data_IF_828086683017
#
_entry.id   IF_828086683017
#
_cell.length_a   1.000
_cell.length_b   1.000
_cell.length_c   1.000
_cell.angle_alpha   90.00
_cell.angle_beta   90.00
_cell.angle_gamma   90.00
#
_symmetry.space_group_name_H-M   'P 1'
#
loop_
_entity.id
_entity.type
_entity.pdbx_description
1 polymer ?
#
# COMPACT_ATOMS: atom_id res chain seq x y z
N UNK A 1 -35.40 -65.48 3.82
CA UNK A 1 -34.12 -65.76 2.66
C UNK A 1 -33.79 -64.77 1.97
N UNK A 2 -34.34 -64.83 0.92
CA UNK A 2 -33.35 -63.52 -0.43
C UNK A 2 -33.67 -62.14 -0.02
N UNK A 3 -35.03 -61.52 0.51
CA UNK A 3 -35.51 -60.58 0.83
C UNK A 3 -34.52 -59.83 2.46
N UNK A 4 -34.14 -60.66 3.03
CA UNK A 4 -33.26 -60.10 4.23
C UNK A 4 -31.55 -59.79 3.73
N UNK A 5 -31.64 -60.77 2.80
CA UNK A 5 -29.75 -60.61 2.09
C UNK A 5 -29.98 -59.21 1.08
N UNK A 6 -31.15 -58.97 0.55
CA UNK A 6 -31.61 -57.95 -0.35
C UNK A 6 -31.35 -56.46 0.84
N UNK A 7 -32.24 -56.20 1.58
CA UNK A 7 -32.15 -55.68 2.71
C UNK A 7 -30.85 -55.16 3.09
N UNK A 8 -29.88 -56.23 3.75
CA UNK A 8 -28.56 -55.86 4.33
C UNK A 8 -27.64 -55.65 3.21
N UNK A 9 -27.44 -55.87 2.18
CA UNK A 9 -27.28 -55.47 0.76
C UNK A 9 -27.23 -54.02 0.78
N UNK A 10 -28.45 -53.31 0.65
CA UNK A 10 -28.57 -52.27 0.41
C UNK A 10 -28.37 -51.27 1.65
N UNK A 11 -28.63 -51.61 3.07
CA UNK A 11 -27.50 -51.28 4.23
C UNK A 11 -26.55 -50.79 3.89
N UNK A 12 -25.66 -52.19 4.00
CA UNK A 12 -24.19 -51.56 3.92
C UNK A 12 -24.04 -50.96 2.30
N UNK A 13 -24.31 -50.95 1.58
CA UNK A 13 -24.46 -50.18 0.32
C UNK A 13 -24.66 -48.46 0.85
N UNK A 14 -25.85 -48.50 1.91
CA UNK A 14 -25.58 -46.83 2.01
C UNK A 14 -25.06 -46.32 3.26
N UNK A 15 -24.28 -47.34 3.77
CA UNK A 15 -23.55 -47.40 4.84
C UNK A 15 -22.20 -46.68 4.55
N UNK A 16 -21.54 -47.62 3.21
CA UNK A 16 -20.18 -47.38 2.61
C UNK A 16 -20.14 -46.05 1.84
N UNK A 17 -21.96 -45.28 1.13
CA UNK A 17 -21.75 -44.14 0.65
C UNK A 17 -21.79 -43.17 2.00
N UNK A 18 -21.97 -43.01 2.61
CA UNK A 18 -21.77 -42.04 4.01
C UNK A 18 -20.64 -41.96 4.96
N UNK A 19 -19.82 -43.22 4.55
CA UNK A 19 -19.00 -43.29 4.63
C UNK A 19 -17.84 -42.85 3.82
N UNK A 20 -18.08 -43.20 2.83
CA UNK A 20 -17.14 -42.32 1.34
C UNK A 20 -17.20 -40.58 1.62
N UNK A 21 -18.61 -40.03 1.75
CA UNK A 21 -18.94 -38.60 1.64
C UNK A 21 -17.76 -37.94 2.62
N UNK A 22 -18.08 -38.35 3.71
CA UNK A 22 -17.20 -38.01 5.00
C UNK A 22 -16.15 -38.04 4.88
N UNK A 23 -15.06 -39.39 4.46
CA UNK A 23 -14.09 -39.26 4.09
C UNK A 23 -13.83 -38.15 3.40
N UNK A 24 -14.72 -37.60 1.72
CA UNK A 24 -14.35 -36.65 0.94
C UNK A 24 -14.35 -35.49 1.89
N UNK A 25 -15.52 -35.33 2.31
CA UNK A 25 -15.47 -33.82 3.58
C UNK A 25 -14.24 -33.56 4.19
N UNK A 26 -13.84 -34.84 5.39
CA UNK A 26 -12.42 -34.42 5.65
C UNK A 26 -11.14 -34.11 4.42
N UNK A 27 -11.47 -34.78 3.40
CA UNK A 27 -10.78 -34.08 2.67
C UNK A 27 -10.86 -32.84 1.84
N UNK A 28 -12.04 -32.52 1.77
CA UNK A 28 -11.84 -30.91 1.54
C UNK A 28 -11.34 -29.79 2.57
N UNK A 29 -11.41 -29.83 3.95
CA UNK A 29 -11.69 -29.81 5.00
C UNK A 29 -10.02 -29.81 5.10
N UNK A 30 -9.29 -30.56 5.31
CA UNK A 30 -7.44 -30.64 4.74
C UNK A 30 -7.30 -29.93 3.47
N UNK A 31 -7.50 -29.81 2.27
CA UNK A 31 -7.27 -29.11 1.40
C UNK A 31 -7.47 -27.68 1.61
N UNK A 32 -8.47 -27.28 2.07
CA UNK A 32 -8.89 -25.78 2.28
C UNK A 32 -7.73 -25.33 3.67
N UNK A 33 -7.55 -26.20 4.45
CA UNK A 33 -6.29 -26.08 5.29
C UNK A 33 -4.88 -25.78 5.40
N UNK A 34 -4.56 -26.49 4.28
CA UNK A 34 -3.03 -26.22 3.67
C UNK A 34 -3.31 -25.53 2.50
N UNK A 35 -4.23 -24.90 1.61
CA UNK A 35 -4.54 -23.80 0.94
C UNK A 35 -4.12 -22.28 1.78
N UNK A 36 -4.89 -22.47 2.91
CA UNK A 36 -4.59 -21.37 3.99
C UNK A 36 -3.51 -21.39 4.44
N UNK A 37 -2.89 -22.12 5.11
CA UNK A 37 -1.23 -21.95 5.33
C UNK A 37 -0.27 -21.59 4.10
N UNK A 38 -0.28 -22.13 2.24
CA UNK A 38 0.01 -22.22 1.15
C UNK A 38 0.07 -20.27 1.30
N UNK A 39 -1.00 -20.24 1.19
CA UNK A 39 -1.57 -18.40 0.94
C UNK A 39 -1.00 -17.44 1.66
N UNK A 40 -0.77 -17.84 3.25
CA UNK A 40 -0.83 -17.14 4.18
C UNK A 40 1.32 -16.31 3.91
N UNK A 41 1.86 -17.36 3.19
CA UNK A 41 3.13 -17.04 3.07
C UNK A 41 3.12 -15.84 1.83
N UNK A 42 2.29 -15.44 1.11
CA UNK A 42 2.33 -14.59 0.14
C UNK A 42 2.16 -13.02 0.58
N UNK A 43 3.45 -12.32 0.02
CA UNK A 43 3.68 -10.86 0.88
C UNK A 43 3.02 -10.33 -0.45
N UNK A 44 2.44 -8.69 0.57
CA UNK A 44 1.61 -7.43 0.03
C UNK A 44 2.16 -6.72 0.38
N UNK A 45 2.25 -5.33 -1.16
CA UNK A 45 1.80 -5.45 -2.06
C UNK A 45 3.02 -6.37 -3.23
N UNK A 46 1.80 -6.61 -4.15
CA UNK A 46 2.40 -7.55 -5.43
C UNK A 46 1.59 -7.40 -6.69
N UNK A 47 1.58 -7.09 -8.00
CA UNK A 47 0.82 -7.48 -9.10
C UNK A 47 0.29 -8.17 -9.26
N UNK A 48 -1.40 -7.98 -9.96
CA UNK A 48 -2.82 -8.60 -10.13
C UNK A 48 -2.39 -10.15 -10.21
N UNK A 49 -1.28 -9.90 -11.66
CA UNK A 49 -1.24 -11.24 -12.66
C UNK A 49 -1.03 -12.47 -11.62
N UNK A 50 0.86 -11.99 -10.84
CA UNK A 50 1.74 -12.52 -9.97
C UNK A 50 0.98 -13.27 -8.36
N UNK A 51 -0.22 -12.19 -8.29
CA UNK A 51 -0.92 -12.78 -7.24
C UNK A 51 -1.87 -14.24 -7.11
N UNK A 52 -2.80 -13.93 -8.19
CA UNK A 52 -3.61 -14.68 -9.42
C UNK A 52 -2.50 -16.05 -9.52
N UNK A 53 -1.47 -15.82 -10.04
CA UNK A 53 -0.56 -17.02 -10.27
C UNK A 53 0.14 -18.43 -8.95
N UNK A 54 0.49 -17.34 -7.89
CA UNK A 54 0.92 -17.79 -6.66
C UNK A 54 -0.43 -18.70 -6.21
N UNK A 55 -1.66 -18.25 -6.45
CA UNK A 55 -2.83 -18.45 -5.51
C UNK A 55 -3.01 -20.09 -6.54
N UNK A 56 -2.97 -20.19 -7.39
CA UNK A 56 -3.05 -21.26 -8.26
C UNK A 56 -2.26 -22.10 -8.27
N UNK A 57 -1.22 -21.91 -8.42
CA UNK A 57 0.12 -22.85 -8.07
C UNK A 57 -0.04 -23.27 -6.88
N UNK A 58 -0.67 -22.79 -5.60
CA UNK A 58 -0.63 -23.45 -4.56
C UNK A 58 -2.18 -24.22 -4.52
N UNK A 59 -3.28 -24.16 -5.08
CA UNK A 59 -4.34 -24.89 -5.54
C UNK A 59 -3.48 -26.27 -6.40
N UNK A 60 -2.79 -26.16 -6.86
CA UNK A 60 -2.40 -27.13 -7.69
C UNK A 60 -1.49 -27.93 -7.01
N UNK A 61 -0.95 -26.94 -6.31
CA UNK A 61 0.39 -28.23 -5.59
C UNK A 61 -0.42 -29.26 -3.80
N UNK A 62 -1.66 -28.42 -3.42
CA UNK A 62 -2.58 -28.69 -2.85
C UNK A 62 -3.65 -29.85 -3.14
N UNK A 63 -3.82 -29.48 -4.60
CA UNK A 63 -4.27 -30.56 -5.07
C UNK A 63 -3.60 -31.80 -5.09
N UNK A 64 -2.73 -31.75 -5.99
CA UNK A 64 -1.71 -32.79 -5.75
C UNK A 64 -1.35 -33.65 -4.75
N UNK A 65 -1.26 -32.97 -3.67
CA UNK A 65 -1.02 -33.81 -2.38
C UNK A 65 -2.34 -34.08 -1.55
N UNK A 66 -3.30 -34.00 -2.34
CA UNK A 66 -4.41 -34.31 -1.80
C UNK A 66 -4.54 -35.69 -2.83
N UNK A 67 -4.58 -35.54 -3.87
CA UNK A 67 -5.13 -36.86 -4.96
C UNK A 67 -4.14 -38.19 -4.26
N UNK A 68 -2.79 -38.04 -4.01
CA UNK A 68 -1.69 -38.50 -3.41
C UNK A 68 -2.23 -39.34 -2.05
N UNK A 69 -2.73 -38.08 -0.84
CA UNK A 69 -3.37 -39.32 -0.10
C UNK A 69 -4.88 -40.04 -0.40
N UNK A 70 -5.36 -39.63 -1.08
CA UNK A 70 -6.47 -40.33 -2.05
C UNK A 70 -6.00 -41.79 -2.70
N UNK A 71 -4.70 -41.55 -2.62
CA UNK A 71 -4.94 -42.90 -3.39
C UNK A 71 -4.83 -44.13 -2.60
N UNK A 72 -5.59 -45.21 -3.37
CA UNK A 72 -6.10 -46.56 -2.51
C UNK A 72 -7.40 -46.34 -2.36
N UNK A 73 -8.26 -45.31 -2.12
CA UNK A 73 -9.65 -45.16 -2.41
C UNK A 73 -10.21 -45.15 -3.94
N UNK A 74 -11.71 -45.55 -3.84
CA UNK A 74 -12.62 -45.72 -4.73
C UNK A 74 -13.40 -44.64 -4.60
N UNK A 75 -13.52 -43.93 -5.10
CA UNK A 75 -14.32 -42.70 -5.08
C UNK A 75 -15.15 -42.70 -6.10
N UNK A 76 -17.02 -42.88 -5.64
CA UNK A 76 -17.81 -42.21 -6.86
C UNK A 76 -17.51 -40.88 -7.74
N UNK A 77 -17.64 -40.95 -8.67
CA UNK A 77 -17.05 -40.13 -9.77
C UNK A 77 -17.84 -37.96 -9.13
N UNK A 78 -19.05 -38.33 -8.67
CA UNK A 78 -20.09 -37.33 -8.36
C UNK A 78 -19.25 -36.77 -6.51
N UNK A 79 -18.63 -37.41 -5.92
CA UNK A 79 -18.37 -37.08 -4.70
C UNK A 79 -16.55 -36.42 -5.31
N UNK A 80 -15.95 -36.85 -6.41
CA UNK A 80 -14.65 -36.37 -7.34
C UNK A 80 -15.33 -35.15 -7.31
N UNK A 81 -16.21 -34.71 -8.01
CA UNK A 81 -16.69 -33.70 -8.43
C UNK A 81 -16.92 -32.42 -7.62
N UNK A 82 -18.01 -33.21 -6.37
CA UNK A 82 -17.94 -32.42 -5.18
C UNK A 82 -16.53 -31.34 -4.62
N UNK A 83 -15.39 -32.98 -4.24
CA UNK A 83 -14.18 -32.12 -3.91
C UNK A 83 -13.84 -31.17 -4.71
N UNK A 84 -13.70 -31.01 -6.44
CA UNK A 84 -13.08 -29.81 -7.22
C UNK A 84 -14.01 -29.23 -7.14
N UNK A 85 -15.11 -29.17 -6.94
CA UNK A 85 -16.26 -27.73 -7.14
C UNK A 85 -15.24 -26.84 -5.65
N UNK A 86 -15.47 -27.58 -4.27
CA UNK A 86 -15.46 -27.10 -3.36
C UNK A 86 -13.97 -26.60 -3.03
N UNK A 87 -13.00 -27.19 -3.70
CA UNK A 87 -11.47 -26.99 -3.65
C UNK A 87 -11.62 -25.16 -4.50
N UNK A 88 -12.11 -25.30 -5.66
CA UNK A 88 -12.46 -24.49 -6.82
C UNK A 88 -13.01 -23.20 -6.37
N UNK A 89 -14.37 -23.51 -5.29
CA UNK A 89 -14.82 -22.37 -5.03
C UNK A 89 -14.20 -21.69 -3.54
N UNK A 90 -13.89 -22.39 -2.68
CA UNK A 90 -12.99 -21.89 -1.81
C UNK A 90 -11.66 -21.14 -2.47
N UNK A 91 -11.20 -21.72 -3.12
CA UNK A 91 -9.57 -20.92 -3.99
C UNK A 91 -9.96 -19.71 -4.91
N UNK A 92 -11.53 -18.91 -5.16
CA UNK A 92 -11.86 -17.72 -5.86
C UNK A 92 -12.38 -17.01 -4.52
N UNK A 93 -12.96 -17.66 -3.08
CA UNK A 93 -13.13 -17.26 -2.57
C UNK A 93 -11.50 -16.55 -1.51
N UNK A 94 -10.53 -17.06 -1.74
CA UNK A 94 -9.33 -16.57 -1.44
C UNK A 94 -8.71 -15.68 -2.42
N UNK A 95 -8.76 -15.97 -3.46
CA UNK A 95 -8.24 -15.03 -4.37
C UNK A 95 -9.25 -13.16 -4.04
N UNK A 96 -10.09 -13.56 -4.08
CA UNK A 96 -11.17 -12.07 -3.70
C UNK A 96 -10.80 -11.70 -2.45
N UNK A 97 -10.53 -12.37 -1.68
CA UNK A 97 -9.47 -11.80 -0.07
C UNK A 97 -8.69 -10.88 -0.27
N UNK A 98 -7.62 -12.18 -1.03
CA UNK A 98 -6.32 -11.36 -0.88
C UNK A 98 -6.13 -10.38 -1.96
N UNK A 99 -7.39 -10.45 -3.34
CA UNK A 99 -7.03 -8.95 -3.90
C UNK A 99 -7.54 -7.77 -3.39
N UNK A 100 -8.50 -7.90 -2.24
CA UNK A 100 -8.78 -6.72 -1.69
C UNK A 100 -7.66 -6.20 -0.73
N UNK A 101 -7.31 -6.86 0.06
CA UNK A 101 -6.07 -6.92 1.28
C UNK A 101 -4.83 -6.15 0.01
N UNK A 102 -4.76 -6.72 -0.95
CA UNK A 102 -3.66 -6.19 -1.88
C UNK A 102 -3.47 -5.05 -2.48
N UNK A 103 -5.13 -4.53 -2.52
CA UNK A 103 -5.41 -2.84 -3.23
C UNK A 103 -5.33 -2.11 -2.09
N UNK A 104 -5.63 -2.75 -0.69
CA UNK A 104 -5.02 -1.81 0.61
C UNK A 104 -3.78 -1.44 0.57
N UNK A 105 -2.98 -2.60 0.70
CA UNK A 105 -1.56 -2.30 1.47
C UNK A 105 -0.69 -1.56 -0.27
N UNK A 106 -1.22 -2.15 -1.38
CA UNK A 106 -0.62 -0.78 -2.63
C UNK A 106 -0.91 0.36 -2.21
N UNK A 107 -2.11 1.12 -1.43
CA UNK A 107 -2.63 2.21 -1.05
C UNK A 107 -1.66 3.06 -0.22
N UNK A 108 -1.53 1.97 1.38
CA UNK A 108 -0.66 2.30 1.63
C UNK A 108 0.83 2.45 1.52
N UNK A 109 1.52 1.51 1.10
CA UNK A 109 2.43 1.99 0.47
C UNK A 109 2.68 2.94 -0.64
N UNK A 110 1.75 3.14 -1.49
CA UNK A 110 2.02 4.80 -2.29
C UNK A 110 1.90 5.55 -1.66
N UNK A 111 1.05 5.93 -0.37
CA UNK A 111 0.21 6.77 0.33
C UNK A 111 1.89 7.23 1.40
N UNK A 112 3.18 6.38 1.96
CA UNK A 112 3.59 6.37 2.50
C UNK A 112 4.89 7.03 1.70
N UNK A 113 5.48 6.43 0.49
CA UNK A 113 6.16 6.93 -0.52
C UNK A 113 5.65 8.43 -0.67
N UNK A 114 4.78 8.67 -1.00
CA UNK A 114 3.94 10.59 -1.23
C UNK A 114 4.62 10.95 -0.24
N UNK A 115 3.90 10.55 1.22
CA UNK A 115 5.11 11.30 2.43
C UNK A 115 6.28 10.84 2.82
N UNK A 116 6.89 10.33 2.34
CA UNK A 116 8.86 10.42 2.20
C UNK A 116 8.79 11.51 1.19
N UNK A 117 8.49 11.42 -0.11
CA UNK A 117 8.72 12.49 -0.98
C UNK A 117 8.07 13.70 -0.94
N UNK A 118 6.94 14.16 -0.06
CA UNK A 118 6.68 15.57 0.47
C UNK A 118 8.07 15.72 1.24
N UNK A 119 8.00 14.83 2.62
CA UNK A 119 9.00 15.51 3.41
C UNK A 119 10.36 15.76 2.70
N UNK A 120 10.89 14.99 1.46
CA UNK A 120 12.48 15.31 1.57
C UNK A 120 12.27 16.37 0.41
N UNK A 121 11.41 16.71 -0.13
CA UNK A 121 11.08 18.11 -1.07
C UNK A 121 10.83 19.04 -0.02
N UNK A 122 10.22 18.82 1.24
CA UNK A 122 9.97 19.86 1.75
C UNK A 122 11.20 20.72 2.43
N UNK A 123 12.24 19.68 2.98
CA UNK A 123 13.07 19.70 4.20
C UNK A 123 14.33 20.12 2.75
N UNK A 124 14.24 20.05 1.31
CA UNK A 124 15.14 20.55 0.48
C UNK A 124 15.01 21.86 0.31
N UNK A 125 13.22 22.25 -0.20
CA UNK A 125 13.06 23.68 -0.17
C UNK A 125 13.03 24.73 1.10
N UNK A 126 13.21 24.16 2.23
CA UNK A 126 13.81 25.11 3.78
C UNK A 126 15.23 25.55 3.52
N UNK A 127 16.22 24.52 3.50
CA UNK A 127 17.36 24.89 3.35
C UNK A 127 17.56 25.19 1.53
N UNK A 128 17.28 25.43 0.62
CA UNK A 128 17.44 26.24 -0.22
C UNK A 128 16.75 27.73 -0.01
N UNK A 129 15.90 27.63 0.52
CA UNK A 129 15.15 29.24 0.96
C UNK A 129 16.14 29.90 2.15
N UNK A 130 16.93 28.96 2.97
CA UNK A 130 17.67 29.51 4.36
C UNK A 130 19.21 30.08 3.35
N UNK A 131 19.70 29.26 2.58
CA UNK A 131 20.91 29.51 2.04
C UNK A 131 20.77 30.92 1.05
N UNK A 132 19.86 30.96 0.04
CA UNK A 132 19.65 32.23 -0.86
C UNK A 132 19.14 33.02 -0.20
N UNK A 133 18.33 33.26 0.97
CA UNK A 133 17.83 34.39 1.50
C UNK A 133 18.72 34.74 2.27
N UNK A 134 19.76 33.80 3.38
CA UNK A 134 20.61 34.47 4.01
C UNK A 134 21.72 34.99 3.49
N UNK A 135 22.29 34.55 2.14
CA UNK A 135 23.34 34.84 1.63
C UNK A 135 23.05 36.36 0.99
N UNK A 136 21.77 36.64 0.76
CA UNK A 136 21.48 37.93 0.01
C UNK A 136 20.74 39.17 0.55
N UNK A 137 20.96 38.95 1.89
CA UNK A 137 20.45 40.01 2.98
C UNK A 137 21.43 40.85 2.87
N UNK A 138 21.18 42.43 3.06
CA UNK A 138 19.81 42.98 2.92
C UNK A 138 19.18 42.56 1.64
N UNK A 139 18.54 42.67 1.41
CA UNK A 139 16.81 43.01 0.64
C UNK A 139 15.66 43.79 0.58
N UNK A 140 15.01 44.00 0.09
CA UNK A 140 13.54 44.37 -0.27
C UNK A 140 12.45 43.45 -0.05
N UNK A 141 11.33 43.70 0.45
CA UNK A 141 11.05 42.60 1.08
C UNK A 141 9.68 41.98 0.50
N UNK A 142 9.63 43.37 -0.77
CA UNK A 142 9.26 42.43 -2.08
C UNK A 142 10.02 40.85 -2.84
N UNK A 143 11.14 41.65 -2.75
CA UNK A 143 12.35 40.34 -3.20
C UNK A 143 12.27 39.30 -2.69
N UNK A 144 12.80 39.10 -1.41
CA UNK A 144 12.19 38.10 -0.88
C UNK A 144 10.74 36.95 -1.06
N UNK A 145 9.89 37.89 -0.74
CA UNK A 145 8.75 37.36 -1.12
C UNK A 145 8.57 36.85 -2.33
N UNK A 146 9.26 37.58 -3.62
CA UNK A 146 9.05 37.11 -4.94
C UNK A 146 10.01 35.32 -4.98
N UNK A 147 11.12 35.69 -4.53
CA UNK A 147 12.32 34.51 -4.37
C UNK A 147 11.92 33.49 -3.56
N UNK A 148 10.68 33.33 -2.61
CA UNK A 148 10.27 32.56 -2.01
C UNK A 148 9.01 31.85 -2.86
N UNK A 149 8.64 32.76 -3.33
CA UNK A 149 6.98 32.14 -4.43
C UNK A 149 7.42 31.51 -5.27
N UNK A 150 8.38 31.95 -6.07
CA UNK A 150 9.10 30.99 -6.88
C UNK A 150 10.08 29.89 -6.46
N UNK A 151 10.35 29.62 -5.85
CA UNK A 151 10.67 28.23 -5.18
C UNK A 151 10.00 27.25 -4.24
N UNK A 152 8.84 28.05 -3.96
CA UNK A 152 7.55 27.06 -3.59
C UNK A 152 7.18 26.90 -5.12
N UNK A 153 6.66 27.19 -6.15
CA UNK A 153 6.21 27.03 -6.99
C UNK A 153 7.08 26.03 -7.75
N UNK A 154 8.32 25.60 -7.83
CA UNK A 154 9.29 24.74 -8.40
C UNK A 154 8.81 23.34 -7.11
N UNK A 155 8.88 23.93 -5.98
CA UNK A 155 8.76 22.40 -5.02
C UNK A 155 7.27 21.75 -5.47
N UNK A 156 6.59 22.86 -5.45
CA UNK A 156 4.97 22.29 -5.76
C UNK A 156 4.87 21.39 -7.31
N UNK A 157 5.97 21.23 -8.26
CA UNK A 157 5.69 21.35 -9.10
C UNK A 157 6.23 19.74 -9.62
N UNK A 158 7.14 19.63 -8.77
CA UNK A 158 8.43 18.63 -8.33
C UNK A 158 7.05 17.40 -7.45
N UNK A 159 6.16 17.82 -6.91
CA UNK A 159 5.04 16.84 -5.68
C UNK A 159 4.14 16.55 -6.65
N UNK A 160 3.39 17.83 -7.51
CA UNK A 160 2.24 17.73 -8.14
C UNK A 160 2.62 16.64 -9.57
N UNK A 161 1.64 15.70 -9.93
CA UNK A 161 1.92 14.94 -10.85
C UNK A 161 1.10 15.62 -12.37
N UNK A 162 1.22 16.70 -12.59
CA UNK A 162 0.36 17.76 -13.57
C UNK A 162 -1.18 17.44 -13.08
N UNK A 163 -2.16 17.55 -11.82
CA UNK A 163 -3.10 17.36 -11.61
C UNK A 163 -3.84 18.95 -11.16
N UNK A 164 -4.03 20.21 -11.63
CA UNK A 164 -4.34 21.15 -11.39
C UNK A 164 -4.93 20.83 -9.47
N UNK A 165 -5.78 20.22 -8.96
CA UNK A 165 -6.05 20.11 -7.87
C UNK A 165 -5.50 19.74 -6.74
N UNK A 166 -4.54 18.87 -7.25
CA UNK A 166 -3.15 18.28 -5.91
C UNK A 166 -2.27 19.40 -6.19
N UNK A 167 -1.92 20.02 -7.59
CA UNK A 167 -1.00 21.28 -7.36
C UNK A 167 -1.33 22.52 -5.99
N UNK A 168 -3.06 22.96 -6.24
CA UNK A 168 -3.30 23.86 -5.06
C UNK A 168 -3.35 23.35 -4.07
N UNK A 169 -3.91 22.00 -3.42
CA UNK A 169 -3.43 21.31 -2.17
C UNK A 169 -2.03 21.22 -1.63
N UNK A 170 -1.42 20.80 -2.65
CA UNK A 170 0.32 20.57 -2.00
C UNK A 170 0.84 22.18 -1.86
N UNK A 171 0.48 23.15 -2.59
CA UNK A 171 0.91 24.42 -2.86
C UNK A 171 0.68 25.27 -1.43
N UNK A 172 -0.75 25.13 -1.31
CA UNK A 172 -1.11 25.49 0.31
C UNK A 172 -0.54 24.87 1.66
N UNK A 173 -0.47 23.18 1.36
CA UNK A 173 0.43 22.21 2.83
C UNK A 173 1.79 23.13 2.99
N UNK A 174 2.32 23.47 1.16
CA UNK A 174 4.07 23.62 1.59
C UNK A 174 3.96 25.23 2.42
N UNK A 175 2.93 26.23 2.13
CA UNK A 175 2.90 27.35 2.27
C UNK A 175 2.22 26.89 3.89
N UNK A 176 1.44 26.65 4.27
CA UNK A 176 1.33 26.17 5.56
C UNK A 176 2.89 25.55 6.72
N UNK A 177 2.90 24.80 6.09
CA UNK A 177 4.76 24.14 6.66
C UNK A 177 5.69 25.36 7.04
N UNK A 178 6.02 25.80 5.85
CA UNK A 178 7.06 27.32 5.48
C UNK A 178 6.92 28.60 6.45
N UNK A 179 5.64 28.64 6.86
CA UNK A 179 5.20 30.11 7.33
C UNK A 179 6.07 30.71 8.28
N UNK A 180 6.54 29.86 9.20
CA UNK A 180 7.33 30.15 10.28
C UNK A 180 8.88 30.55 9.84
N UNK A 181 9.40 30.12 8.87
CA UNK A 181 10.16 30.11 8.20
C UNK A 181 10.43 31.32 7.51
N UNK A 182 9.65 31.73 6.69
CA UNK A 182 8.99 32.88 6.17
C UNK A 182 9.15 34.22 7.07
N UNK A 183 8.64 33.85 8.22
CA UNK A 183 8.56 35.03 9.28
C UNK A 183 9.75 35.45 9.63
N UNK A 184 10.47 34.36 10.02
CA UNK A 184 12.30 34.77 10.61
C UNK A 184 12.73 35.44 9.77
N UNK A 185 12.77 34.73 7.97
CA UNK A 185 13.78 35.29 6.90
C UNK A 185 13.28 37.05 7.20
N UNK A 186 12.20 37.47 6.89
CA UNK A 186 11.58 38.86 7.42
C UNK A 186 12.03 39.31 8.47
N UNK A 187 12.24 38.89 9.43
CA UNK A 187 12.47 39.57 10.51
C UNK A 187 13.80 39.77 10.43
N UNK A 188 14.29 38.92 10.57
CA UNK A 188 16.42 39.06 9.69
C UNK A 188 16.35 39.89 8.96
N UNK A 189 15.87 39.64 8.10
CA UNK A 189 16.28 40.80 7.15
C UNK A 189 15.79 42.48 7.49
N UNK A 190 14.32 42.90 8.14
CA UNK A 190 14.05 43.54 8.56
C UNK A 190 15.14 44.29 9.49
N UNK A 191 15.80 43.33 10.36
CA UNK A 191 16.82 43.83 12.17
C UNK A 191 18.47 44.38 11.10
N UNK A 192 18.40 43.77 10.49
CA UNK A 192 19.71 43.59 9.28
C UNK A 192 19.97 45.27 8.86
N UNK A 193 18.51 45.12 7.94
CA UNK A 193 18.47 46.49 7.52
C UNK A 193 18.08 47.95 8.28
N UNK A 194 17.78 48.04 9.60
CA UNK A 194 17.79 48.68 10.36
C UNK A 194 19.11 49.12 11.12
N UNK A 195 20.34 47.84 10.97
CA UNK A 195 21.36 48.33 11.93
C UNK A 195 22.25 49.18 11.04
N UNK A 196 21.98 48.57 9.63
CA UNK A 196 22.79 49.30 8.74
C UNK A 196 22.42 50.91 8.31
N UNK A 197 20.92 51.41 8.80
CA UNK A 197 20.50 52.65 8.71
C UNK A 197 21.47 53.29 9.48
N UNK A 198 21.01 52.94 10.84
CA UNK A 198 21.52 53.31 12.05
C UNK A 198 22.84 53.59 12.20
N UNK A 199 23.68 52.64 11.28
CA UNK A 199 25.15 52.58 11.45
C UNK A 199 25.40 53.51 10.47
N UNK A 200 25.11 53.74 9.47
CA UNK A 200 25.06 54.99 7.89
C UNK A 200 24.58 56.27 8.67
N UNK A 201 23.54 56.57 9.87
CA UNK A 201 23.46 57.89 10.15
C UNK A 201 23.79 57.88 11.36
N UNK A 202 24.46 57.56 12.33
CA UNK A 202 25.83 57.83 12.58
C UNK A 202 27.37 58.14 12.49
N UNK A 203 27.60 57.38 11.31
CA UNK A 203 28.47 57.86 10.34
C UNK A 203 28.69 59.51 10.15
N UNK A 204 27.46 59.67 9.80
CA UNK A 204 27.05 61.40 9.15
C UNK A 204 27.56 61.75 10.33
N UNK A 205 27.06 61.81 11.74
CA UNK A 205 27.09 62.92 12.53
C UNK A 205 28.83 62.38 13.26
N UNK A 206 29.50 61.75 12.70
CA UNK A 206 30.72 61.23 14.01
C UNK A 206 31.76 62.18 13.06
N UNK A 207 31.87 61.84 11.70
CA UNK A 207 32.68 62.57 10.59
C UNK A 207 31.98 63.69 10.21
N UNK A 208 32.14 64.77 9.89
CA UNK A 208 31.85 66.39 9.40
C UNK A 208 32.79 66.28 8.38
#
# INVERSE_FOLDING_TARGET
>A
MREFHAQLLDDLKRQYTFHIRRVVLQFISTAKSLLDKDVQVIVLPMTQTKLCERIVESKERVVFEIANKMQGWSFPQEEMVHFGNAVTEYTQQLQETYEKQNRVASKDTAAREASVRYKAVKDSLMDTLNEKITAAIPMSVETLEQVYSEHLIRACAELSDGSQTKHERVMQSLKADLATLLVQLKTINTYVLIVIVVNNHLQQYLFP
#
